data_IF_696363023233
#
_entry.id   IF_696363023233
#
_cell.length_a   1.000
_cell.length_b   1.000
_cell.length_c   1.000
_cell.angle_alpha   90.00
_cell.angle_beta   90.00
_cell.angle_gamma   90.00
#
_symmetry.space_group_name_H-M   'P 1'
#
loop_
_entity.id
_entity.type
_entity.pdbx_description
1 polymer ?
#
# COMPACT_ATOMS: atom_id res chain seq x y z
N UNK A 1 16.39 22.86 -23.95
CA UNK A 1 17.80 21.47 -24.93
C UNK A 1 16.84 20.32 -24.58
N UNK A 2 16.53 20.24 -23.46
CA UNK A 2 16.11 18.43 -23.27
C UNK A 2 14.59 17.96 -23.72
N UNK A 3 14.20 19.16 -24.40
CA UNK A 3 12.88 18.70 -25.17
C UNK A 3 13.35 18.75 -26.41
N UNK A 4 14.30 19.67 -26.72
CA UNK A 4 14.92 19.72 -28.07
C UNK A 4 15.18 18.22 -28.63
N UNK A 5 15.92 17.37 -27.78
CA UNK A 5 16.40 15.56 -27.97
C UNK A 5 15.27 15.55 -27.65
N UNK A 6 13.96 15.26 -27.07
CA UNK A 6 12.74 14.13 -27.34
C UNK A 6 12.84 14.01 -25.65
N UNK A 7 13.58 14.86 -24.83
CA UNK A 7 13.47 13.97 -23.10
C UNK A 7 12.71 15.10 -22.55
N UNK A 8 12.32 14.52 -21.32
CA UNK A 8 11.16 15.37 -20.41
C UNK A 8 12.23 15.23 -19.16
N UNK A 9 12.71 16.43 -18.63
CA UNK A 9 12.39 16.39 -16.95
C UNK A 9 11.98 15.85 -16.13
N UNK A 10 12.10 15.01 -15.06
CA UNK A 10 11.94 14.29 -14.17
C UNK A 10 10.53 15.39 -13.26
N UNK A 11 9.40 15.37 -12.92
CA UNK A 11 8.64 15.65 -12.09
C UNK A 11 9.20 16.35 -10.79
N UNK A 12 9.09 17.84 -10.39
CA UNK A 12 9.71 18.53 -9.60
C UNK A 12 8.21 19.60 -9.28
N UNK A 13 8.48 20.27 -8.19
CA UNK A 13 7.63 20.91 -7.35
C UNK A 13 6.44 20.27 -6.64
N UNK A 14 5.11 20.89 -6.55
CA UNK A 14 3.93 20.38 -6.11
C UNK A 14 2.88 19.87 -6.59
N UNK A 15 3.21 18.32 -7.08
CA UNK A 15 2.61 17.89 -7.91
C UNK A 15 3.07 16.20 -7.65
N UNK A 16 2.40 15.46 -7.90
CA UNK A 16 2.67 13.76 -8.24
C UNK A 16 3.85 13.50 -8.47
N UNK A 17 4.75 12.91 -8.09
CA UNK A 17 6.30 12.70 -8.62
C UNK A 17 6.06 11.51 -8.99
N UNK A 18 7.27 10.62 -9.77
CA UNK A 18 7.43 9.92 -10.63
C UNK A 18 7.08 8.45 -9.70
N UNK A 19 6.35 7.56 -9.67
CA UNK A 19 6.03 6.13 -8.69
C UNK A 19 7.16 5.40 -8.40
N UNK A 20 8.13 4.93 -7.58
CA UNK A 20 8.92 4.28 -6.91
C UNK A 20 8.09 2.63 -7.03
N UNK A 21 9.10 1.94 -7.22
CA UNK A 21 8.98 0.97 -7.91
C UNK A 21 9.69 -0.39 -7.04
N UNK A 22 9.67 -1.57 -5.90
CA UNK A 22 10.58 -2.54 -5.98
C UNK A 22 10.74 -3.29 -6.89
N UNK A 23 11.77 -4.34 -6.95
CA UNK A 23 11.48 -5.47 -8.38
C UNK A 23 10.85 -6.58 -7.69
N UNK A 24 9.33 -7.06 -7.03
CA UNK A 24 8.83 -7.29 -6.52
C UNK A 24 8.12 -8.71 -7.90
N UNK A 25 8.13 -7.76 -9.09
CA UNK A 25 7.66 -8.69 -10.55
C UNK A 25 8.88 -9.43 -10.65
N UNK A 26 9.84 -9.79 -10.33
CA UNK A 26 10.85 -10.52 -10.68
C UNK A 26 11.39 -10.69 -9.17
N UNK A 27 10.89 -11.02 -7.79
CA UNK A 27 11.09 -11.09 -6.57
C UNK A 27 11.09 -12.53 -6.26
N UNK A 28 11.84 -13.47 -5.48
CA UNK A 28 11.21 -14.56 -5.34
C UNK A 28 10.49 -14.68 -3.79
N UNK A 29 10.35 -13.57 -3.08
CA UNK A 29 9.36 -12.79 -2.57
C UNK A 29 8.02 -11.75 -3.07
N UNK A 30 8.16 -11.93 -4.31
CA UNK A 30 7.19 -10.57 -4.86
C UNK A 30 5.73 -11.39 -4.72
N UNK A 31 4.41 -10.75 -4.05
CA UNK A 31 3.18 -11.21 -4.53
C UNK A 31 2.57 -10.74 -4.42
N UNK A 32 2.85 -9.42 -5.42
CA UNK A 32 2.09 -8.88 -6.92
C UNK A 32 2.92 -8.61 -7.57
N UNK A 33 2.58 -8.22 -9.24
CA UNK A 33 3.25 -7.27 -10.38
C UNK A 33 3.43 -5.74 -10.03
N UNK A 34 4.45 -5.75 -9.20
CA UNK A 34 4.87 -4.35 -8.87
C UNK A 34 5.51 -3.73 -10.18
N UNK A 35 5.41 -3.74 -10.99
CA UNK A 35 6.22 -3.58 -12.52
C UNK A 35 5.08 -2.80 -12.86
N UNK A 36 3.81 -3.44 -13.71
CA UNK A 36 2.75 -3.37 -14.31
C UNK A 36 2.18 -2.56 -13.60
N UNK A 37 1.56 -2.72 -11.94
CA UNK A 37 0.91 -1.80 -11.03
C UNK A 37 1.54 -0.47 -10.81
N UNK A 38 2.76 -0.48 -10.84
CA UNK A 38 3.43 1.21 -10.45
C UNK A 38 3.53 2.17 -11.70
N UNK A 39 3.89 0.98 -13.43
CA UNK A 39 3.60 1.73 -14.44
C UNK A 39 2.22 1.95 -14.70
N UNK A 40 1.22 1.71 -14.27
CA UNK A 40 -0.32 1.87 -14.71
C UNK A 40 -0.66 3.32 -14.04
N UNK A 41 0.11 2.85 -12.60
CA UNK A 41 0.16 4.31 -11.49
C UNK A 41 0.90 5.87 -12.05
N UNK A 42 1.34 5.52 -12.91
CA UNK A 42 2.70 6.48 -13.13
C UNK A 42 1.54 7.34 -14.28
N UNK A 43 0.92 6.26 -14.95
CA UNK A 43 0.38 6.64 -16.67
C UNK A 43 -0.72 7.54 -15.84
N UNK A 44 -1.40 6.70 -15.15
CA UNK A 44 -2.77 7.59 -14.54
C UNK A 44 -2.64 9.03 -13.90
N UNK A 45 -1.70 8.63 -13.26
CA UNK A 45 -1.87 9.99 -11.93
C UNK A 45 -0.31 10.85 -12.14
N UNK A 46 0.68 10.54 -12.71
CA UNK A 46 2.06 10.79 -12.65
C UNK A 46 1.25 11.66 -14.33
N UNK A 47 1.35 11.07 -15.16
CA UNK A 47 1.05 12.13 -16.34
C UNK A 47 -0.35 12.36 -16.26
N UNK A 48 -1.31 11.93 -16.10
CA UNK A 48 -2.44 12.45 -16.48
C UNK A 48 -2.95 13.35 -15.42
N UNK A 49 -1.98 13.26 -13.94
CA UNK A 49 -2.25 14.71 -12.92
C UNK A 49 -1.01 15.71 -13.37
N UNK A 50 -0.20 15.50 -14.68
CA UNK A 50 0.67 16.65 -14.34
C UNK A 50 0.73 17.96 -14.42
N UNK A 51 -0.70 18.29 -14.69
CA UNK A 51 -1.14 19.83 -14.36
C UNK A 51 -1.18 19.95 -13.46
N UNK A 52 -2.26 19.32 -12.61
CA UNK A 52 -2.32 19.58 -11.27
C UNK A 52 -2.16 19.89 -10.22
N UNK A 53 -2.29 20.85 -9.89
CA UNK A 53 -1.21 21.86 -8.60
C UNK A 53 -1.21 21.33 -7.36
N UNK A 54 -1.05 20.47 -6.38
CA UNK A 54 -1.08 19.57 -4.98
C UNK A 54 -0.57 21.16 -3.96
N UNK A 55 -1.12 20.82 -2.68
CA UNK A 55 -0.11 21.71 -1.97
C UNK A 55 1.09 21.60 -1.82
N UNK A 56 1.39 20.07 -1.74
CA UNK A 56 2.82 20.09 -1.57
C UNK A 56 3.19 18.62 -2.75
N UNK A 57 4.21 18.09 -3.07
CA UNK A 57 4.94 17.07 -3.95
C UNK A 57 3.94 15.77 -3.50
N UNK A 58 3.60 15.03 -3.58
CA UNK A 58 2.78 13.66 -3.16
C UNK A 58 3.67 12.64 -3.68
N UNK A 59 3.98 11.36 -3.30
CA UNK A 59 4.77 10.47 -3.13
C UNK A 59 3.88 9.02 -3.42
N UNK A 60 4.47 8.31 -4.62
CA UNK A 60 4.20 6.78 -4.57
C UNK A 60 4.93 5.78 -4.26
N UNK A 61 4.49 4.90 -3.71
CA UNK A 61 5.40 3.79 -3.62
C UNK A 61 5.07 2.45 -3.62
N UNK A 62 5.53 1.46 -4.61
CA UNK A 62 4.83 0.11 -4.62
C UNK A 62 5.83 -0.58 -4.32
N UNK A 63 5.58 -1.69 -3.37
CA UNK A 63 6.02 -2.88 -2.95
C UNK A 63 5.47 -3.76 -2.74
N UNK A 64 6.78 -5.35 -3.22
CA UNK A 64 5.83 -6.53 -3.76
C UNK A 64 5.59 -6.91 -2.30
N UNK A 65 6.07 -7.03 -1.01
CA UNK A 65 6.01 -7.81 -0.25
C UNK A 65 6.32 -7.24 0.83
N UNK A 66 5.41 -7.25 2.02
CA UNK A 66 5.58 -6.80 3.91
C UNK A 66 7.42 -6.58 3.92
N UNK A 67 8.27 -7.20 3.16
CA UNK A 67 9.81 -6.95 3.27
C UNK A 67 10.14 -5.58 3.16
N UNK A 68 9.46 -4.73 2.78
CA UNK A 68 9.47 -3.42 2.64
C UNK A 68 10.28 -2.62 1.69
N UNK A 69 10.91 -3.27 1.08
CA UNK A 69 12.52 -2.73 0.36
C UNK A 69 12.46 -1.20 -0.20
N UNK A 70 11.34 -0.91 -0.84
CA UNK A 70 10.99 0.98 -1.39
C UNK A 70 11.03 1.61 -0.18
N UNK A 71 10.38 0.94 1.12
CA UNK A 71 9.61 1.99 2.14
C UNK A 71 8.38 2.81 1.71
N UNK A 72 7.37 1.86 1.23
CA UNK A 72 6.14 2.12 0.85
C UNK A 72 5.31 2.86 2.11
N UNK A 73 5.34 2.40 3.24
CA UNK A 73 4.77 3.33 4.75
C UNK A 73 6.05 4.68 4.97
N UNK A 74 6.73 4.85 4.35
CA UNK A 74 7.32 6.58 4.63
C UNK A 74 7.19 7.28 3.24
N UNK A 75 6.52 7.06 2.63
CA UNK A 75 6.29 7.78 1.27
C UNK A 75 4.26 8.11 1.71
N UNK A 76 4.11 9.17 0.66
CA UNK A 76 2.73 9.92 1.26
C UNK A 76 1.40 9.03 1.00
N UNK A 77 1.56 7.84 0.23
CA UNK A 77 0.85 6.83 -0.45
C UNK A 77 1.66 5.96 -0.45
N UNK A 78 1.69 4.67 -0.17
CA UNK A 78 2.24 2.92 -0.13
C UNK A 78 1.00 2.31 -0.14
N UNK A 79 1.76 1.25 -1.79
CA UNK A 79 0.98 -0.04 -1.70
C UNK A 79 2.13 -1.33 -1.53
N UNK A 80 1.37 -2.23 -0.87
CA UNK A 80 2.52 -3.63 -0.24
C UNK A 80 1.83 -4.91 -0.81
N UNK A 81 2.13 -5.51 -1.44
CA UNK A 81 1.38 -7.25 -1.54
C UNK A 81 1.22 -8.07 -0.38
N UNK A 82 0.13 -8.38 -0.80
CA UNK A 82 -0.20 -9.19 0.59
C UNK A 82 -0.57 -10.90 0.50
N UNK A 83 -0.59 -11.40 0.68
CA UNK A 83 -1.04 -13.12 1.04
C UNK A 83 -1.27 -12.85 2.74
N UNK A 84 -3.15 -13.52 2.92
CA UNK A 84 -4.06 -13.48 3.49
C UNK A 84 -3.95 -14.88 4.01
N UNK A 85 -3.58 -15.64 5.00
CA UNK A 85 -3.58 -17.03 5.09
C UNK A 85 -5.27 -17.41 5.80
N UNK A 86 -5.19 -18.64 5.05
CA UNK A 86 -6.57 -19.04 5.91
C UNK A 86 -6.24 -20.25 6.46
N UNK A 87 -6.91 -20.73 7.49
CA UNK A 87 -6.32 -21.48 8.65
C UNK A 87 -7.69 -22.58 8.88
N UNK A 88 -7.47 -24.06 8.26
CA UNK A 88 -8.28 -25.12 8.46
C UNK A 88 -7.97 -25.94 9.68
N UNK A 89 -8.82 -25.26 10.56
CA UNK A 89 -8.19 -26.03 11.96
C UNK A 89 -8.88 -27.59 12.10
N UNK A 90 -9.32 -28.14 11.42
CA UNK A 90 -9.80 -29.73 11.19
C UNK A 90 -8.79 -30.63 10.82
N UNK A 91 -7.63 -29.56 9.85
CA UNK A 91 -6.47 -30.48 9.44
C UNK A 91 -5.30 -29.92 10.33
N UNK A 92 -5.58 -29.55 11.18
CA UNK A 92 -4.22 -29.25 12.27
C UNK A 92 -4.11 -30.36 13.18
N UNK A 93 -3.01 -31.19 13.54
CA UNK A 93 -2.92 -32.03 13.99
C UNK A 93 -2.17 -32.09 15.85
N UNK A 94 -1.60 -30.24 15.93
CA UNK A 94 -1.21 -30.29 17.56
C UNK A 94 0.14 -30.43 17.29
N UNK A 95 0.88 -30.80 16.28
CA UNK A 95 2.17 -31.03 16.00
C UNK A 95 3.43 -30.67 17.55
N UNK A 96 4.25 -31.53 18.09
CA UNK A 96 4.99 -31.16 18.78
C UNK A 96 5.95 -29.99 18.33
N UNK A 97 6.13 -30.39 17.14
CA UNK A 97 7.09 -28.97 16.29
C UNK A 97 6.60 -28.76 15.33
N UNK A 98 5.95 -27.44 14.94
CA UNK A 98 4.90 -27.02 14.26
C UNK A 98 5.54 -26.23 13.09
N UNK A 99 5.95 -26.87 11.76
CA UNK A 99 6.54 -26.09 10.62
C UNK A 99 5.76 -24.41 10.41
N UNK A 100 4.38 -24.42 10.21
CA UNK A 100 3.98 -22.94 10.41
C UNK A 100 4.06 -22.03 10.98
N UNK A 101 4.40 -22.20 12.74
CA UNK A 101 5.29 -21.41 13.22
C UNK A 101 6.45 -21.17 13.59
N UNK A 102 7.84 -22.11 12.79
CA UNK A 102 8.87 -22.23 12.81
C UNK A 102 9.46 -21.25 11.42
N UNK A 103 8.24 -21.10 10.48
CA UNK A 103 8.67 -20.37 9.64
C UNK A 103 8.08 -19.05 9.27
N UNK A 104 7.07 -18.43 10.39
CA UNK A 104 6.66 -17.19 10.97
C UNK A 104 7.63 -16.41 10.83
N UNK A 105 8.38 -15.21 10.11
CA UNK A 105 9.28 -14.17 10.38
C UNK A 105 9.46 -13.26 11.42
N UNK A 106 7.89 -13.07 11.89
CA UNK A 106 7.77 -12.38 12.79
C UNK A 106 7.06 -13.09 13.98
N UNK A 107 6.92 -14.01 14.20
CA UNK A 107 6.39 -14.89 15.36
C UNK A 107 5.29 -14.82 15.94
N UNK A 108 4.25 -14.73 15.31
CA UNK A 108 2.80 -14.35 15.24
C UNK A 108 2.21 -15.64 15.11
N UNK A 109 2.35 -16.39 14.53
CA UNK A 109 1.77 -18.04 14.17
C UNK A 109 1.94 -18.67 15.27
N UNK A 110 1.74 -19.33 16.44
CA UNK A 110 2.15 -19.92 17.51
C UNK A 110 1.26 -21.76 17.53
N UNK A 111 1.42 -21.98 18.29
CA UNK A 111 0.79 -23.59 18.59
C UNK A 111 0.05 -23.12 19.73
N UNK A 112 -1.49 -22.57 20.38
CA UNK A 112 -2.24 -22.76 21.80
C UNK A 112 -2.87 -23.31 21.60
N UNK A 113 -3.11 -24.70 22.79
CA UNK A 113 -4.06 -25.63 22.92
C UNK A 113 -4.57 -27.02 21.90
N UNK A 114 -3.08 -26.89 21.24
CA UNK A 114 -2.95 -28.26 20.67
C UNK A 114 -3.09 -27.89 19.00
N UNK A 115 -3.58 -26.41 18.59
CA UNK A 115 -4.40 -25.92 17.07
C UNK A 115 -3.36 -24.72 16.90
N UNK A 116 -2.93 -24.51 15.79
CA UNK A 116 -2.04 -23.57 15.15
C UNK A 116 -3.13 -22.04 15.36
N UNK A 117 -2.57 -20.68 15.72
CA UNK A 117 -3.49 -19.77 15.69
C UNK A 117 -2.33 -18.98 14.91
N UNK A 118 -3.22 -17.67 14.35
CA UNK A 118 -2.02 -16.31 13.82
C UNK A 118 -2.77 -15.41 14.39
N UNK A 119 -1.93 -14.42 15.21
CA UNK A 119 -2.50 -13.06 15.68
C UNK A 119 -2.72 -11.93 14.51
N UNK A 120 -3.74 -11.79 13.65
CA UNK A 120 -4.01 -11.07 13.17
C UNK A 120 -3.96 -9.68 13.10
N UNK A 121 -3.80 -9.21 13.81
CA UNK A 121 -3.45 -7.95 14.56
C UNK A 121 -2.39 -7.56 14.03
N UNK A 122 -1.22 -8.85 14.52
CA UNK A 122 0.25 -7.95 14.46
C UNK A 122 0.49 -9.03 13.59
N UNK A 123 -0.01 -9.86 12.73
CA UNK A 123 0.43 -10.37 10.93
C UNK A 123 0.58 -9.45 10.07
N UNK A 124 1.89 -9.23 9.48
CA UNK A 124 2.02 -8.86 8.10
C UNK A 124 1.60 -9.29 6.84
N UNK A 125 0.68 -10.36 6.72
CA UNK A 125 0.10 -11.05 5.85
C UNK A 125 1.12 -11.39 4.70
N UNK A 126 2.45 -11.71 5.02
CA UNK A 126 3.62 -11.99 4.19
C UNK A 126 3.47 -13.63 3.32
N UNK A 127 2.55 -14.22 3.76
CA UNK A 127 2.17 -15.65 3.33
C UNK A 127 3.21 -16.63 3.28
N UNK A 128 4.13 -16.24 4.29
CA UNK A 128 4.97 -17.67 4.83
C UNK A 128 4.93 -18.88 5.14
N UNK A 129 3.69 -18.81 5.80
CA UNK A 129 3.01 -19.96 6.44
C UNK A 129 2.81 -20.67 5.50
N UNK A 130 1.85 -20.10 5.13
CA UNK A 130 1.28 -20.94 3.46
C UNK A 130 2.01 -22.00 2.89
N UNK A 131 1.27 -23.55 2.92
CA UNK A 131 1.75 -24.32 2.36
C UNK A 131 3.46 -25.13 3.03
N UNK A 132 3.56 -24.58 4.52
CA UNK A 132 4.21 -25.35 5.09
C UNK A 132 3.75 -26.42 6.38
N UNK A 133 2.28 -26.12 6.71
CA UNK A 133 1.70 -27.33 7.08
C UNK A 133 1.95 -29.07 6.23
N UNK A 134 2.24 -29.91 6.81
CA UNK A 134 2.22 -31.21 5.96
C UNK A 134 0.96 -31.76 6.39
N UNK A 135 0.05 -31.50 7.04
CA UNK A 135 -1.32 -31.86 6.92
C UNK A 135 -2.37 -30.96 6.20
N UNK A 136 -2.02 -29.90 5.57
CA UNK A 136 -2.63 -29.08 5.10
C UNK A 136 -3.69 -27.97 5.47
N UNK A 137 -3.15 -27.52 6.69
CA UNK A 137 -3.67 -26.89 7.35
C UNK A 137 -3.70 -25.43 7.36
N UNK A 138 -2.94 -24.86 6.22
CA UNK A 138 -2.76 -23.83 5.50
C UNK A 138 -2.25 -23.49 4.08
N UNK A 139 -3.15 -23.68 3.62
CA UNK A 139 -2.86 -24.31 1.65
C UNK A 139 -3.74 -23.09 1.35
N UNK A 140 -4.63 -22.86 1.83
CA UNK A 140 -5.45 -21.21 1.03
C UNK A 140 -5.13 -20.27 1.42
N UNK A 141 -5.17 -18.77 1.05
CA UNK A 141 -5.10 -17.62 1.01
C UNK A 141 -6.20 -16.56 0.38
N UNK A 142 -5.95 -15.42 0.93
CA UNK A 142 -6.69 -14.31 -0.30
C UNK A 142 -5.21 -13.37 -0.52
N UNK A 143 -5.38 -13.67 -1.98
CA UNK A 143 -4.23 -11.99 -2.36
C UNK A 143 -4.99 -11.01 -2.35
N UNK A 144 -3.98 -10.02 -2.13
CA UNK A 144 -4.65 -8.62 -2.52
C UNK A 144 -3.33 -7.37 -2.24
N UNK A 145 -3.71 -6.67 -1.74
CA UNK A 145 -2.62 -4.83 -1.53
C UNK A 145 -3.25 -4.44 -0.30
N UNK A 146 -2.15 -4.07 0.61
CA UNK A 146 -2.54 -3.03 1.75
C UNK A 146 -1.81 -1.67 1.55
N UNK A 147 -2.55 -0.34 1.70
CA UNK A 147 -2.34 0.94 1.32
C UNK A 147 -2.39 1.82 2.41
N UNK A 148 -0.70 2.21 2.63
CA UNK A 148 -0.37 2.76 3.48
C UNK A 148 -0.78 4.66 3.09
N UNK A 149 -0.88 5.26 4.13
CA UNK A 149 -1.41 6.90 3.81
C UNK A 149 -0.33 7.37 4.76
N UNK A 150 -0.09 8.57 4.29
CA UNK A 150 0.09 9.85 5.65
C UNK A 150 1.90 9.48 6.09
N UNK A 151 2.51 8.81 5.17
CA UNK A 151 3.85 8.68 5.70
C UNK A 151 4.76 9.64 4.92
N UNK A 152 6.52 9.41 5.66
CA UNK A 152 7.05 10.88 5.32
C UNK A 152 8.65 9.94 5.74
N UNK A 153 9.52 10.82 4.78
CA UNK A 153 10.95 10.47 5.05
C UNK A 153 11.52 11.60 4.80
N UNK A 154 12.49 12.76 5.82
CA UNK A 154 13.29 13.22 5.28
C UNK A 154 13.58 13.99 7.07
N UNK A 155 13.46 16.01 6.83
CA UNK A 155 14.14 16.00 7.65
C UNK A 155 12.85 15.93 8.95
N UNK A 156 11.91 15.40 8.73
CA UNK A 156 10.90 15.08 9.35
C UNK A 156 10.35 13.58 9.21
N UNK A 157 10.22 12.77 9.95
CA UNK A 157 9.70 11.51 9.32
C UNK A 157 8.38 11.50 10.18
N UNK A 158 7.89 10.36 9.20
CA UNK A 158 6.25 9.96 9.75
C UNK A 158 6.15 8.64 9.48
N UNK A 159 5.91 7.89 10.01
CA UNK A 159 5.52 6.08 9.59
C UNK A 159 3.90 6.18 9.14
N UNK A 160 3.44 5.83 7.74
CA UNK A 160 2.37 5.73 7.31
C UNK A 160 1.64 4.58 8.22
N UNK A 161 -0.03 5.27 8.15
CA UNK A 161 -1.08 3.96 8.92
C UNK A 161 -1.40 2.96 7.84
N UNK A 162 -1.76 1.91 7.63
CA UNK A 162 -2.36 1.27 6.59
C UNK A 162 -4.12 1.59 6.75
N UNK A 163 -4.71 1.56 5.60
CA UNK A 163 -6.35 1.45 5.82
C UNK A 163 -6.62 -0.27 6.22
N UNK A 164 -7.94 0.05 6.90
CA UNK A 164 -8.21 -0.95 8.01
C UNK A 164 -8.86 -1.55 6.29
N UNK A 165 -8.36 -2.16 5.19
CA UNK A 165 -8.96 -3.32 4.66
C UNK A 165 -7.99 -3.67 3.15
N UNK A 166 -7.73 -4.90 3.36
CA UNK A 166 -7.02 -5.85 2.60
C UNK A 166 -7.93 -5.61 0.84
N UNK A 167 -6.97 -4.80 -0.12
CA UNK A 167 -8.06 -4.78 -1.40
C UNK A 167 -7.74 -5.98 -1.97
N UNK A 168 -8.68 -6.53 -2.75
CA UNK A 168 -8.56 -7.98 -4.09
C UNK A 168 -8.42 -7.56 -5.23
N UNK A 169 -9.13 -6.31 -5.54
CA UNK A 169 -9.35 -5.84 -7.09
C UNK A 169 -8.00 -4.61 -6.88
N UNK A 170 -7.50 -4.57 -7.94
CA UNK A 170 -6.75 -3.21 -8.70
C UNK A 170 -7.17 -2.58 -9.05
N UNK A 171 -8.47 -2.22 -9.44
CA UNK A 171 -9.38 -1.16 -9.63
C UNK A 171 -9.44 -0.02 -8.41
N UNK A 172 -9.93 -1.04 -7.79
CA UNK A 172 -10.23 -0.62 -6.29
C UNK A 172 -8.99 0.20 -5.70
N UNK A 173 -7.40 -0.41 -5.52
CA UNK A 173 -6.71 0.15 -5.23
C UNK A 173 -5.98 1.87 -6.05
N UNK A 174 -6.25 1.36 -7.18
CA UNK A 174 -6.03 2.83 -8.09
C UNK A 174 -7.08 4.01 -7.89
N UNK A 175 -8.33 3.39 -7.69
CA UNK A 175 -9.49 4.75 -6.95
C UNK A 175 -8.68 4.55 -5.87
N UNK A 176 -8.55 4.24 -4.93
CA UNK A 176 -8.07 5.17 -3.66
C UNK A 176 -6.93 5.75 -3.77
N UNK A 177 -5.73 5.58 -4.95
CA UNK A 177 -4.86 6.30 -4.95
C UNK A 177 -5.28 8.01 -5.49
N UNK A 178 -6.22 7.60 -6.38
CA UNK A 178 -6.99 8.85 -6.85
C UNK A 178 -7.66 9.89 -5.87
N UNK A 179 -8.67 9.08 -5.10
CA UNK A 179 -8.65 9.72 -3.96
C UNK A 179 -8.33 10.22 -2.92
N UNK A 180 -6.98 9.79 -2.71
CA UNK A 180 -6.30 10.32 -1.86
C UNK A 180 -5.22 11.50 -2.26
N UNK A 181 -5.09 11.65 -3.52
CA UNK A 181 -4.71 12.88 -4.75
C UNK A 181 -5.69 13.59 -4.30
N UNK A 182 -6.61 13.57 -4.51
CA UNK A 182 -7.97 14.57 -4.77
C UNK A 182 -8.28 15.12 -3.62
N UNK A 183 -8.65 14.10 -2.12
CA UNK A 183 -8.23 14.92 -1.03
C UNK A 183 -7.05 15.70 -0.36
N UNK A 184 -6.00 15.26 -0.46
CA UNK A 184 -4.85 16.02 -0.66
C UNK A 184 -4.80 17.62 -1.39
N UNK A 185 -5.77 17.43 -2.60
CA UNK A 185 -5.70 18.93 -3.27
C UNK A 185 -7.01 19.51 -2.48
N UNK A 186 -8.15 19.04 -2.00
CA UNK A 186 -9.23 19.46 -1.94
C UNK A 186 -8.93 20.02 -0.23
N UNK A 187 -8.31 18.98 0.69
CA UNK A 187 -8.20 19.40 1.77
C UNK A 187 -6.55 19.89 2.85
N UNK A 188 -5.37 19.87 1.58
CA UNK A 188 -4.41 20.31 1.85
C UNK A 188 -4.12 21.67 2.11
N UNK A 189 -3.36 22.02 3.13
CA UNK A 189 -2.96 23.47 3.09
C UNK A 189 -1.70 24.13 2.56
N UNK A 190 -1.32 24.60 1.61
CA UNK A 190 -0.53 24.75 0.93
C UNK A 190 0.95 25.08 1.70
N UNK A 191 1.95 23.87 1.16
CA UNK A 191 3.36 23.95 1.67
C UNK A 191 3.02 22.63 3.02
N UNK A 192 1.82 22.06 2.65
CA UNK A 192 1.79 21.23 3.97
C UNK A 192 2.11 19.98 2.93
N UNK A 193 2.63 18.84 4.09
CA UNK A 193 3.11 17.46 3.87
C UNK A 193 1.77 16.65 3.74
N UNK A 194 1.18 15.72 2.58
CA UNK A 194 0.15 14.30 3.01
C UNK A 194 0.00 14.15 4.25
N UNK A 195 1.37 13.91 4.79
CA UNK A 195 1.20 13.41 6.26
C UNK A 195 0.62 14.18 7.78
N UNK A 196 0.92 15.65 7.03
CA UNK A 196 0.58 16.63 7.93
C UNK A 196 -0.64 16.54 7.77
N UNK A 197 -1.87 16.81 6.39
CA UNK A 197 -2.73 16.89 6.37
C UNK A 197 -3.75 15.76 7.08
N UNK A 198 -3.06 14.45 6.71
CA UNK A 198 -3.71 13.42 7.68
C UNK A 198 -3.47 12.98 9.23
N UNK A 199 -2.73 13.71 9.72
CA UNK A 199 -2.66 14.09 10.59
C UNK A 199 -3.40 15.28 11.77
N UNK A 200 -3.96 16.48 10.61
CA UNK A 200 -4.60 17.38 11.14
C UNK A 200 -6.08 17.04 11.15
N UNK A 201 -6.87 16.24 10.18
CA UNK A 201 -7.83 16.23 9.80
C UNK A 201 -8.33 14.89 10.45
N UNK A 202 -7.53 13.72 10.88
CA UNK A 202 -7.23 12.85 11.57
C UNK A 202 -7.43 11.65 10.57
N UNK A 203 -6.88 10.45 11.09
CA UNK A 203 -6.66 9.68 9.97
C UNK A 203 -7.84 8.79 10.01
N UNK A 204 -8.54 8.25 10.98
CA UNK A 204 -9.80 8.19 11.12
C UNK A 204 -11.38 8.62 9.64
N UNK A 205 -11.08 9.59 9.59
CA UNK A 205 -11.82 10.62 9.04
C UNK A 205 -11.32 10.62 7.54
N UNK A 206 -9.64 11.04 7.58
CA UNK A 206 -9.41 10.42 6.09
C UNK A 206 -9.78 8.94 5.15
N UNK A 207 -9.15 7.98 6.08
CA UNK A 207 -9.52 6.85 5.07
C UNK A 207 -10.99 6.41 5.53
N UNK A 208 -12.35 7.21 6.23
CA UNK A 208 -13.62 6.97 5.66
C UNK A 208 -13.53 7.71 4.32
N UNK A 209 -13.51 8.84 4.41
CA UNK A 209 -12.94 9.24 3.05
C UNK A 209 -13.07 8.85 1.88
N UNK A 210 -11.29 8.12 1.89
CA UNK A 210 -10.55 7.00 0.75
C UNK A 210 -11.92 5.71 0.50
N UNK A 211 -12.54 5.44 1.39
CA UNK A 211 -13.23 4.32 1.17
C UNK A 211 -14.71 4.68 0.71
N UNK A 212 -14.90 5.56 1.17
CA UNK A 212 -16.44 6.09 -0.01
C UNK A 212 -16.03 6.46 -1.17
N UNK A 213 -17.09 6.91 -1.68
CA UNK A 213 -16.84 7.08 -3.57
C UNK A 213 -16.96 8.70 -3.81
N UNK A 214 -17.27 9.64 -2.43
CA UNK A 214 -17.52 11.06 -2.49
C UNK A 214 -16.63 11.83 -3.17
N UNK A 215 -14.95 11.68 -3.36
CA UNK A 215 -14.40 11.77 -3.77
C UNK A 215 -13.88 12.18 -5.23
N UNK A 216 -14.70 10.79 -5.79
CA UNK A 216 -14.65 10.80 -7.48
C UNK A 216 -15.85 11.32 -8.09
N UNK A 217 -16.72 11.09 -7.12
CA UNK A 217 -18.09 11.90 -7.90
C UNK A 217 -17.58 13.48 -7.91
N UNK A 218 -17.36 13.99 -7.10
CA UNK A 218 -16.72 15.83 -7.04
C UNK A 218 -15.11 16.03 -7.75
N UNK A 219 -14.97 14.71 -8.50
CA UNK A 219 -13.58 15.11 -9.33
C UNK A 219 -13.51 16.17 -10.12
N UNK A 220 -14.18 16.32 -10.65
CA UNK A 220 -13.97 17.51 -11.95
C UNK A 220 -14.25 18.58 -11.62
N UNK A 221 -14.68 19.48 -9.97
CA UNK A 221 -14.93 20.26 -9.47
C UNK A 221 -13.77 20.74 -8.79
N UNK A 222 -13.69 19.74 -7.92
CA UNK A 222 -12.45 19.16 -7.52
C UNK A 222 -10.85 19.91 -8.16
N UNK A 223 -10.88 19.05 -9.47
CA UNK A 223 -9.45 19.85 -9.90
C UNK A 223 -9.84 20.85 -10.84
N UNK A 224 -10.96 21.78 -11.42
CA UNK A 224 -11.36 23.00 -11.91
C UNK A 224 -11.00 23.90 -10.67
N UNK A 225 -11.51 23.41 -9.19
CA UNK A 225 -10.66 24.67 -8.30
C UNK A 225 -9.31 25.19 -8.64
N UNK A 226 -8.97 26.51 -8.27
CA UNK A 226 -7.54 26.80 -8.48
C UNK A 226 -7.62 27.59 -7.40
#
# INVERSE_FOLDING_TARGET
>A
FLMQAGLETGGTGSKVRPVVSCKGTTCQYGLIDTFALSEEIHERFYHGYREVKLPHKFKIAVGGCPNNCVKPDLNDLGIIGQRVPQIDLEKCRGCKVCQVENNCPIKVAKLVDGKITIDDSACNHCGRCIGKCPFHAIENYTAGYRIYIGGRWGKKVAQGRYLDKVFTDKEEVLAVVEKAILLFREQGITGERFADTVARIGFENVQEQLLADDLLTRKEENIKAQ
#
